data_IF_002335618859
#
_entry.id   IF_002335618859
#
_cell.length_a   1.000
_cell.length_b   1.000
_cell.length_c   1.000
_cell.angle_alpha   90.00
_cell.angle_beta   90.00
_cell.angle_gamma   90.00
#
_symmetry.space_group_name_H-M   'P 1'
#
loop_
_entity.id
_entity.type
_entity.pdbx_description
1 polymer ?
#
# COMPACT_ATOMS: atom_id res chain seq x y z
N UNK A 1 -1.23 27.27 -4.31
CA UNK A 1 -0.96 26.01 -4.68
C UNK A 1 -1.66 24.93 -3.83
N UNK A 2 -2.09 23.49 -4.17
CA UNK A 2 -2.77 22.71 -3.39
C UNK A 2 -1.53 21.08 -4.09
N UNK A 3 -1.47 20.41 -3.21
CA UNK A 3 -1.10 19.45 -3.50
C UNK A 3 -1.62 18.34 -4.20
N UNK A 4 -1.40 17.40 -5.29
CA UNK A 4 -1.76 16.62 -5.80
C UNK A 4 -2.11 15.21 -4.63
N UNK A 5 -3.10 14.74 -4.33
CA UNK A 5 -3.64 13.72 -3.03
C UNK A 5 -4.04 12.76 -4.28
N UNK A 6 -3.48 11.55 -4.49
CA UNK A 6 -3.68 10.09 -4.74
C UNK A 6 -3.89 9.33 -3.54
N UNK A 7 -4.86 8.66 -4.06
CA UNK A 7 -5.58 7.65 -2.87
C UNK A 7 -5.58 6.14 -3.33
N UNK A 8 -4.86 5.61 -2.19
CA UNK A 8 -4.82 3.95 -2.78
C UNK A 8 -5.81 3.38 -1.82
N UNK A 9 -6.68 2.90 -2.30
CA UNK A 9 -8.01 1.95 -1.99
C UNK A 9 -7.93 0.92 -0.96
N UNK A 10 -6.74 -0.08 -1.69
CA UNK A 10 -6.26 -1.04 -0.51
C UNK A 10 -5.92 -0.96 1.03
N UNK A 11 -5.27 0.47 1.11
CA UNK A 11 -4.65 0.77 2.37
C UNK A 11 -5.57 1.66 3.01
N UNK A 12 -6.53 2.57 2.38
CA UNK A 12 -7.34 4.01 2.54
C UNK A 12 -6.18 4.81 3.22
N UNK A 13 -4.95 4.82 2.32
CA UNK A 13 -3.91 5.76 2.82
C UNK A 13 -4.08 7.22 1.68
N UNK A 14 -3.59 8.42 1.69
CA UNK A 14 -3.46 9.12 0.81
C UNK A 14 -2.06 9.64 0.58
N UNK A 15 -1.39 9.59 -0.30
CA UNK A 15 0.07 10.16 -1.06
C UNK A 15 -0.39 10.96 -1.54
N UNK A 16 1.04 12.28 -1.15
CA UNK A 16 0.40 13.76 -1.83
C UNK A 16 2.09 14.22 -2.29
N UNK A 17 1.75 14.48 -3.34
CA UNK A 17 2.77 15.08 -4.26
C UNK A 17 2.76 16.86 -4.24
N UNK A 18 3.95 17.58 -3.91
CA UNK A 18 4.10 18.67 -3.90
C UNK A 18 5.25 19.08 -5.00
N UNK A 19 4.85 20.45 -5.63
CA UNK A 19 5.71 20.52 -6.55
C UNK A 19 5.88 22.19 -6.68
N UNK A 20 7.25 22.90 -7.22
CA UNK A 20 7.53 23.94 -7.51
C UNK A 20 6.91 24.45 -9.35
N UNK A 21 5.63 25.00 -9.26
CA UNK A 21 5.63 25.24 -10.64
C UNK A 21 6.73 26.02 -11.46
N UNK A 22 7.63 26.67 -10.86
CA UNK A 22 8.61 27.31 -11.88
C UNK A 22 9.72 26.67 -12.32
N UNK A 23 10.84 25.67 -11.61
CA UNK A 23 11.64 24.60 -11.34
C UNK A 23 11.33 23.28 -11.57
N UNK A 24 9.85 22.77 -11.44
CA UNK A 24 9.03 21.62 -11.70
C UNK A 24 9.91 20.72 -10.65
N UNK A 25 10.75 21.10 -9.80
CA UNK A 25 11.29 20.38 -8.77
C UNK A 25 10.04 19.91 -7.74
N UNK A 26 10.13 18.16 -7.55
CA UNK A 26 8.71 18.03 -6.46
C UNK A 26 9.23 17.58 -5.16
N UNK A 27 8.60 17.10 -4.32
CA UNK A 27 8.56 15.78 -3.00
C UNK A 27 7.12 14.88 -3.37
N UNK A 28 7.07 13.76 -2.48
CA UNK A 28 6.08 12.85 -2.60
C UNK A 28 6.19 12.28 -0.98
N UNK A 29 5.04 12.82 -0.51
CA UNK A 29 4.74 12.42 1.05
C UNK A 29 3.99 10.69 1.13
N UNK A 30 4.47 10.12 1.94
CA UNK A 30 4.28 8.87 2.12
C UNK A 30 3.06 7.60 1.03
N UNK A 31 4.17 7.50 0.14
CA UNK A 31 4.28 6.93 -1.10
C UNK A 31 4.19 5.46 -1.06
N UNK A 32 2.90 4.60 -1.38
CA UNK A 32 2.84 3.35 -1.51
C UNK A 32 3.37 2.40 -2.30
N UNK A 33 4.23 1.34 -2.18
CA UNK A 33 4.68 0.44 -2.95
C UNK A 33 3.94 -0.09 -4.12
N UNK A 34 2.47 -0.39 -4.00
CA UNK A 34 1.77 -1.39 -4.60
C UNK A 34 1.16 -0.20 -5.89
N UNK A 35 1.55 1.41 -5.38
CA UNK A 35 1.28 2.39 -6.59
C UNK A 35 2.30 3.07 -7.19
N UNK A 36 3.49 2.31 -7.01
CA UNK A 36 4.87 2.85 -7.62
C UNK A 36 4.60 3.55 -9.11
N UNK A 37 3.74 2.94 -9.89
CA UNK A 37 3.70 2.93 -11.32
C UNK A 37 2.80 3.85 -11.78
N UNK A 38 2.02 4.31 -10.56
CA UNK A 38 1.12 5.55 -10.69
C UNK A 38 1.82 6.99 -10.21
N UNK A 39 2.31 6.58 -9.60
CA UNK A 39 3.44 7.41 -8.67
C UNK A 39 4.48 8.49 -9.86
N UNK A 40 4.78 7.07 -10.57
CA UNK A 40 5.57 7.51 -11.70
C UNK A 40 5.13 7.74 -12.55
N UNK A 41 3.77 7.62 -13.52
CA UNK A 41 3.48 8.46 -14.06
C UNK A 41 2.70 9.80 -13.89
N UNK A 42 2.42 9.94 -12.58
CA UNK A 42 1.86 11.32 -12.08
C UNK A 42 3.15 12.13 -12.77
N UNK A 43 4.28 11.74 -11.63
CA UNK A 43 6.10 12.32 -12.36
C UNK A 43 5.98 12.75 -13.23
N UNK A 44 5.93 12.18 -14.53
CA UNK A 44 6.00 11.85 -15.89
C UNK A 44 4.51 12.84 -16.66
N UNK A 45 3.47 12.85 -16.30
CA UNK A 45 2.44 13.73 -16.73
C UNK A 45 2.54 15.10 -16.30
N UNK A 46 2.92 15.03 -15.23
CA UNK A 46 3.29 17.06 -14.68
C UNK A 46 4.81 17.49 -15.15
N UNK A 47 5.60 16.54 -15.34
CA UNK A 47 7.00 16.87 -15.96
C UNK A 47 7.64 17.55 -14.76
N UNK A 48 7.09 16.64 -13.56
CA UNK A 48 7.97 16.81 -12.47
C UNK A 48 9.31 16.16 -12.22
N UNK A 49 10.69 16.68 -11.67
CA UNK A 49 11.35 15.70 -11.27
C UNK A 49 11.42 15.76 -9.57
N UNK A 50 11.15 14.47 -9.09
CA UNK A 50 11.39 14.30 -8.18
C UNK A 50 12.83 14.19 -7.38
N UNK A 51 12.69 15.28 -6.42
CA UNK A 51 13.76 15.74 -5.37
C UNK A 51 13.83 14.79 -4.06
N UNK A 52 12.65 14.44 -3.46
CA UNK A 52 12.61 14.16 -2.21
C UNK A 52 11.24 12.89 -1.70
N UNK A 53 11.13 11.74 -1.24
CA UNK A 53 10.55 11.07 -0.46
C UNK A 53 10.82 11.30 0.92
N UNK A 54 9.09 11.43 1.10
CA UNK A 54 9.06 11.58 2.88
C UNK A 54 8.04 10.78 3.43
N UNK A 55 8.43 10.34 4.43
CA UNK A 55 7.62 9.45 5.35
C UNK A 55 6.94 10.23 6.69
N UNK A 56 5.64 10.39 6.61
CA UNK A 56 5.17 10.93 8.23
C UNK A 56 5.98 9.88 9.51
N UNK A 57 5.62 8.81 9.34
CA UNK A 57 5.99 7.83 10.31
C UNK A 57 6.13 6.51 9.58
N UNK A 58 6.44 5.30 10.13
CA UNK A 58 6.52 4.05 10.14
C UNK A 58 5.20 3.54 9.93
N UNK A 59 4.72 3.12 9.00
CA UNK A 59 3.11 2.59 8.40
C UNK A 59 3.42 1.44 8.76
N UNK A 60 2.08 0.81 9.34
CA UNK A 60 1.63 -0.48 9.58
C UNK A 60 0.78 -1.12 8.70
N UNK A 61 -0.06 -0.39 7.47
CA UNK A 61 -1.18 -0.90 7.11
C UNK A 61 -0.72 -0.97 5.59
N UNK A 62 0.36 -0.11 4.92
CA UNK A 62 0.84 -0.50 3.71
C UNK A 62 2.67 -0.50 3.45
N UNK A 63 3.28 -1.18 2.76
CA UNK A 63 4.62 -1.06 2.46
C UNK A 63 5.29 0.54 1.67
N UNK A 64 5.74 1.32 2.01
CA UNK A 64 6.43 2.56 1.20
C UNK A 64 6.88 2.06 0.09
N UNK A 65 6.83 2.90 -1.05
CA UNK A 65 7.72 3.05 -1.62
C UNK A 65 8.92 4.14 -2.32
N UNK A 66 8.98 4.35 -1.12
CA UNK A 66 10.28 5.64 -1.26
C UNK A 66 11.67 4.85 -1.59
N UNK A 67 11.79 3.99 -1.35
CA UNK A 67 13.41 3.34 -1.78
C UNK A 67 13.47 3.70 -3.08
N UNK A 68 12.05 2.91 -3.67
CA UNK A 68 11.91 2.23 -5.11
C UNK A 68 11.94 3.60 -6.13
N UNK A 69 11.25 4.29 -5.36
CA UNK A 69 11.00 6.17 -6.43
C UNK A 69 12.59 6.32 -6.45
N UNK A 70 13.14 6.20 -4.87
CA UNK A 70 14.94 6.74 -4.96
C UNK A 70 15.69 6.41 -6.33
N UNK A 71 15.00 4.74 -6.32
CA UNK A 71 16.20 4.15 -7.79
C UNK A 71 15.20 4.60 -8.63
N UNK A 72 14.02 4.73 -9.20
CA UNK A 72 13.83 5.10 -10.56
C UNK A 72 13.75 6.53 -10.68
N UNK A 73 13.61 7.33 -9.78
CA UNK A 73 13.16 8.84 -10.27
C UNK A 73 14.71 9.62 -9.46
N UNK A 74 15.61 8.61 -9.30
CA UNK A 74 17.02 9.56 -8.43
C UNK A 74 16.47 10.64 -7.33
N UNK A 75 15.40 10.00 -6.56
CA UNK A 75 14.88 10.80 -5.11
C UNK A 75 15.87 10.61 -4.53
N UNK A 76 15.89 11.51 -3.13
CA UNK A 76 17.03 11.33 -2.05
C UNK A 76 15.49 10.83 -1.03
N UNK A 77 15.89 10.04 -0.04
CA UNK A 77 14.81 9.96 0.93
C UNK A 77 14.52 10.58 2.38
N UNK A 78 14.00 10.84 2.98
CA UNK A 78 13.90 11.42 4.29
C UNK A 78 12.91 10.81 5.12
N UNK A 79 12.81 10.57 6.26
CA UNK A 79 12.28 9.51 7.05
C UNK A 79 12.05 10.41 8.61
N UNK A 80 11.18 10.09 9.45
CA UNK A 80 11.24 10.76 11.04
C UNK A 80 12.53 9.83 11.64
N UNK A 81 13.65 10.11 12.19
CA UNK A 81 14.60 10.03 13.36
C UNK A 81 14.33 9.44 14.34
N UNK A 82 12.56 8.99 15.31
CA UNK A 82 11.97 8.19 16.02
C UNK A 82 11.75 7.31 14.96
N UNK A 83 11.34 6.34 13.78
CA UNK A 83 10.86 5.44 13.17
C UNK A 83 11.51 4.43 13.06
N UNK A 84 13.12 4.65 13.39
CA UNK A 84 13.83 3.35 13.07
C UNK A 84 13.99 3.33 11.24
N UNK A 85 13.19 4.00 10.34
CA UNK A 85 13.84 3.57 8.94
C UNK A 85 15.32 4.30 8.71
N UNK A 86 16.07 3.21 9.10
CA UNK A 86 17.64 3.57 8.83
C UNK A 86 18.42 3.75 7.19
N UNK A 87 17.15 3.21 6.74
CA UNK A 87 18.02 3.48 5.22
C UNK A 87 17.71 5.20 4.95
N UNK A 88 16.64 5.67 4.93
CA UNK A 88 16.34 6.99 4.88
C UNK A 88 17.37 7.69 4.65
N UNK A 89 18.29 8.84 3.75
CA UNK A 89 19.41 9.53 3.45
C UNK A 89 19.54 10.92 5.04
N UNK A 90 18.20 11.12 5.06
CA UNK A 90 17.64 12.37 6.10
C UNK A 90 16.57 12.07 7.19
N UNK A 91 17.18 11.61 8.45
CA UNK A 91 16.67 11.66 9.39
C UNK A 91 16.10 12.83 9.83
N UNK A 92 14.80 12.99 9.88
CA UNK A 92 14.16 14.51 10.27
C UNK A 92 13.65 14.30 11.91
N UNK A 93 13.73 15.71 11.89
CA UNK A 93 13.45 16.12 13.26
C UNK A 93 12.77 17.23 13.33
N UNK A 94 12.31 17.89 14.78
CA UNK A 94 11.48 18.50 14.90
C UNK A 94 12.34 20.47 14.49
N UNK A 95 11.42 21.23 14.00
CA UNK A 95 11.99 22.35 13.11
C UNK A 95 12.91 22.20 11.71
N UNK A 96 13.36 20.78 11.56
CA UNK A 96 14.22 20.62 10.08
C UNK A 96 12.76 21.34 8.89
N UNK A 97 14.06 21.43 8.13
CA UNK A 97 13.21 22.15 6.12
C UNK A 97 13.63 21.58 5.05
N UNK A 98 12.91 21.04 4.37
CA UNK A 98 13.14 20.59 3.08
C UNK A 98 12.72 21.29 2.19
N UNK A 99 13.79 21.51 1.19
CA UNK A 99 13.67 22.06 -0.14
C UNK A 99 13.11 21.76 -1.20
N UNK A 100 12.51 22.41 -2.37
CA UNK A 100 11.96 21.63 -3.58
C UNK A 100 11.62 22.77 -4.24
N UNK A 101 12.93 23.11 -5.27
CA UNK A 101 13.23 24.27 -5.91
C UNK A 101 13.01 25.45 -4.94
N UNK A 102 12.45 26.28 -5.57
CA UNK A 102 12.27 27.74 -4.39
C UNK A 102 10.82 27.59 -3.23
N UNK A 103 10.06 26.18 -3.04
CA UNK A 103 9.48 26.02 -2.45
C UNK A 103 10.39 25.11 -0.74
N UNK A 104 9.31 25.09 0.05
CA UNK A 104 9.98 23.90 1.20
C UNK A 104 8.93 23.88 2.18
N UNK A 105 8.90 22.51 3.30
CA UNK A 105 8.20 22.37 3.70
C UNK A 105 8.98 21.93 5.20
N UNK A 106 8.04 22.78 6.38
CA UNK A 106 8.73 22.51 7.59
C UNK A 106 8.55 21.29 8.51
N UNK A 107 9.11 20.77 9.23
CA UNK A 107 8.66 19.55 10.12
C UNK A 107 8.48 19.76 11.17
N UNK A 108 7.17 19.47 11.84
CA UNK A 108 6.91 19.43 13.05
C UNK A 108 6.70 17.93 13.97
N UNK A 109 7.80 17.97 14.58
CA UNK A 109 7.71 16.36 15.53
C UNK A 109 6.08 16.37 16.25
N UNK A 110 5.45 15.27 16.31
CA UNK A 110 3.72 15.47 16.75
C UNK A 110 3.83 13.61 17.08
N UNK A 111 4.78 13.30 18.14
CA UNK A 111 4.36 12.16 18.50
C UNK A 111 2.89 11.90 19.20
N UNK A 112 2.93 10.54 19.23
CA UNK A 112 1.63 9.72 19.67
C UNK A 112 0.98 8.89 19.12
N UNK A 113 0.49 8.86 17.58
CA UNK A 113 0.13 7.88 17.17
C UNK A 113 1.43 6.62 17.00
N UNK A 114 2.73 7.13 16.33
CA UNK A 114 3.72 6.61 17.25
C UNK A 114 4.56 7.85 17.52
N UNK A 115 5.66 7.28 18.47
CA UNK A 115 6.87 8.73 18.82
C UNK A 115 7.37 8.92 17.90
N UNK A 116 7.96 8.24 16.62
CA UNK A 116 8.62 9.30 15.95
C UNK A 116 7.65 10.32 14.64
N UNK A 117 6.09 9.83 14.68
CA UNK A 117 5.50 11.00 14.31
C UNK A 117 5.73 12.07 13.76
N UNK A 118 5.47 12.50 12.25
CA UNK A 118 5.83 14.04 12.02
C UNK A 118 4.94 14.49 11.71
N UNK A 119 4.82 15.86 11.14
CA UNK A 119 3.45 16.12 10.08
C UNK A 119 4.68 17.29 9.58
N UNK A 120 4.21 17.30 8.31
CA UNK A 120 4.63 18.76 7.26
C UNK A 120 3.98 20.07 7.17
N UNK A 121 4.45 21.19 6.78
CA UNK A 121 3.70 22.74 6.50
C UNK A 121 4.63 23.13 5.53
N UNK A 122 3.64 23.02 4.41
CA UNK A 122 3.89 23.63 3.36
C UNK A 122 3.08 25.48 3.30
N UNK A 123 4.14 26.23 3.70
CA UNK A 123 3.46 27.50 3.81
C UNK A 123 3.29 28.34 2.34
N UNK A 124 2.19 28.10 1.81
CA UNK A 124 1.54 28.73 0.19
C UNK A 124 0.56 29.67 0.47
N UNK A 125 0.05 30.58 -0.18
CA UNK A 125 -1.09 31.50 -0.40
C UNK A 125 -2.04 30.74 -1.49
N UNK A 126 -3.55 31.04 -0.88
CA UNK A 126 -3.94 31.87 0.19
C UNK A 126 -4.34 30.83 1.48
N UNK A 127 -3.63 30.16 1.76
CA UNK A 127 -3.61 29.18 2.52
C UNK A 127 -2.32 28.01 3.32
N UNK A 128 -1.57 27.94 4.58
CA UNK A 128 -0.83 27.00 4.86
C UNK A 128 -1.63 25.58 4.38
N UNK A 129 -0.97 24.53 4.24
CA UNK A 129 -1.10 23.45 3.91
C UNK A 129 -0.38 22.05 5.26
N UNK A 130 -1.22 21.50 5.54
CA UNK A 130 -0.29 20.80 7.18
C UNK A 130 -0.56 19.26 6.42
N UNK A 131 0.73 18.66 6.14
CA UNK A 131 0.70 17.19 5.76
C UNK A 131 0.67 16.59 7.20
N UNK A 132 -0.43 15.64 7.83
CA UNK A 132 -0.86 15.69 9.20
C UNK A 132 -0.52 14.18 9.84
N UNK A 133 -0.10 12.82 8.40
CA UNK A 133 -0.10 11.57 8.40
C UNK A 133 -1.79 10.92 9.27
N UNK A 134 -1.04 10.47 10.13
CA UNK A 134 -1.87 10.03 11.50
C UNK A 134 -1.77 10.83 12.37
N UNK A 135 -1.29 11.89 12.92
CA UNK A 135 -0.99 12.70 14.29
C UNK A 135 -2.66 12.95 13.77
N UNK A 136 -3.15 13.97 12.86
CA UNK A 136 -4.76 14.35 12.91
C UNK A 136 -5.60 14.05 11.72
N UNK A 137 -6.50 13.53 11.38
CA UNK A 137 -7.37 12.60 10.46
C UNK A 137 -8.62 13.61 10.47
N UNK A 138 -9.80 13.74 9.13
CA UNK A 138 -11.08 14.55 9.50
C UNK A 138 -11.56 13.80 10.27
N UNK A 139 -12.31 15.32 11.44
CA UNK A 139 -13.13 14.56 11.94
C UNK A 139 -12.40 13.44 13.45
N UNK A 140 -11.46 12.87 13.11
CA UNK A 140 -10.80 12.07 14.10
C UNK A 140 -9.04 12.25 14.09
N UNK A 141 -8.61 10.99 14.77
CA UNK A 141 -6.97 10.91 14.74
C UNK A 141 -6.58 9.60 14.63
N UNK A 142 -5.18 9.23 14.50
CA UNK A 142 -4.68 8.04 14.65
C UNK A 142 -4.97 7.56 15.93
N UNK A 143 -4.36 6.03 15.72
CA UNK A 143 -4.68 5.11 16.92
C UNK A 143 -3.92 5.12 17.83
N UNK A 144 -3.58 4.79 19.21
CA UNK A 144 -2.17 5.11 20.14
C UNK A 144 -1.68 3.72 20.54
N UNK A 145 -2.25 2.72 20.12
CA UNK A 145 -2.02 1.14 20.91
C UNK A 145 -1.31 0.23 20.51
N UNK A 146 -0.08 1.26 19.40
CA UNK A 146 0.26 0.61 18.39
C UNK A 146 2.13 1.26 18.55
N UNK A 147 3.23 0.88 18.18
CA UNK A 147 4.54 1.44 17.74
C UNK A 147 4.83 2.34 18.92
N UNK A 148 4.92 2.52 19.89
CA UNK A 148 4.86 3.43 21.27
C UNK A 148 3.87 4.58 21.05
N UNK A 149 2.93 4.21 20.73
CA UNK A 149 1.66 5.14 20.40
C UNK A 149 1.48 5.28 22.01
N UNK A 150 1.10 6.84 22.09
CA UNK A 150 0.56 7.07 23.50
C UNK A 150 -0.75 8.18 23.33
N UNK A 151 -1.67 7.99 23.77
CA UNK A 151 -2.66 8.92 23.82
C UNK A 151 -2.63 10.11 24.18
N UNK A 152 -2.26 10.08 25.72
CA UNK A 152 -1.98 11.87 26.12
C UNK A 152 -0.64 12.54 25.19
N UNK A 153 0.26 12.36 24.72
CA UNK A 153 1.49 12.67 23.35
C UNK A 153 0.50 12.90 22.39
N UNK A 154 -0.55 12.21 21.73
CA UNK A 154 -1.20 12.43 20.92
C UNK A 154 -2.19 13.74 21.07
N UNK A 155 -3.02 13.92 22.34
CA UNK A 155 -3.43 14.88 23.11
C UNK A 155 -2.30 16.30 22.71
N UNK A 156 -1.45 16.44 23.28
CA UNK A 156 0.00 17.43 23.00
C UNK A 156 -0.07 17.84 21.96
N UNK A 157 0.19 16.95 20.62
CA UNK A 157 0.56 17.67 20.05
C UNK A 157 -0.56 18.18 19.01
N UNK A 158 -2.06 17.21 19.28
CA UNK A 158 -2.83 18.10 18.36
C UNK A 158 -2.92 19.63 19.27
N UNK A 159 -3.10 19.63 20.36
CA UNK A 159 -3.67 20.38 20.88
C UNK A 159 -2.84 21.67 20.79
N UNK A 160 -1.39 21.16 21.29
CA UNK A 160 -0.69 22.49 21.77
C UNK A 160 0.46 22.69 20.00
N UNK A 161 0.23 21.97 18.94
CA UNK A 161 0.96 22.48 18.46
C UNK A 161 0.37 22.70 17.18
N UNK A 162 -0.68 21.64 16.68
CA UNK A 162 -1.49 22.01 15.14
C UNK A 162 -2.43 22.71 15.50
N UNK A 163 -3.11 22.74 16.58
CA UNK A 163 -4.23 23.91 16.89
C UNK A 163 -3.77 25.24 17.13
N UNK A 164 -2.48 25.67 17.27
CA UNK A 164 -1.73 26.93 16.97
C UNK A 164 -1.10 27.20 15.91
N UNK A 165 -1.50 26.62 14.77
CA UNK A 165 -1.82 27.11 12.99
C UNK A 165 -2.73 27.73 13.11
N UNK A 166 -2.62 28.83 12.01
CA UNK A 166 -3.74 29.53 11.37
C UNK A 166 -5.35 28.58 11.24
N UNK A 167 -6.23 28.95 11.79
CA UNK A 167 -7.55 28.15 11.43
C UNK A 167 -8.11 28.04 9.88
N UNK A 168 -7.49 28.66 8.69
CA UNK A 168 -7.70 28.20 7.41
C UNK A 168 -6.88 27.71 7.00
N UNK A 169 -5.48 27.28 7.80
CA UNK A 169 -4.37 25.89 7.65
C UNK A 169 -5.48 24.26 7.32
N UNK A 170 -5.18 24.49 5.92
CA UNK A 170 -6.12 22.80 5.31
C UNK A 170 -5.26 21.78 5.98
N UNK A 171 -5.63 21.05 5.96
CA UNK A 171 -5.23 19.56 6.70
C UNK A 171 -5.42 18.52 5.90
N UNK A 172 -4.06 18.12 5.21
CA UNK A 172 -3.80 16.59 4.44
C UNK A 172 -3.50 15.33 5.32
N UNK A 173 -4.52 14.31 5.56
CA UNK A 173 -4.50 13.42 6.33
C UNK A 173 -3.74 12.43 5.93
N UNK A 174 -3.44 11.51 6.61
CA UNK A 174 -2.83 9.93 6.18
C UNK A 174 -4.17 9.38 5.34
N UNK A 175 -5.54 9.24 6.51
CA UNK A 175 -6.35 7.96 6.05
C UNK A 175 -7.27 8.72 6.24
N UNK A 176 -7.88 8.47 4.45
CA UNK A 176 -9.81 8.83 5.28
C UNK A 176 -10.49 7.52 4.94
N UNK A 177 -11.98 7.11 5.14
CA UNK A 177 -12.43 6.08 5.25
C UNK A 177 -14.24 6.34 4.87
N UNK A 178 -14.22 7.78 4.88
CA UNK A 178 -15.93 8.38 4.04
C UNK A 178 -15.32 9.37 3.06
N UNK A 179 -14.63 9.13 2.14
CA UNK A 179 -14.41 9.91 1.07
C UNK A 179 -14.48 11.46 0.75
N UNK A 180 -13.59 12.14 1.96
CA UNK A 180 -13.20 13.17 2.63
C UNK A 180 -12.15 13.12 2.03
N UNK A 181 -11.48 14.72 1.37
CA UNK A 181 -9.62 15.33 0.90
C UNK A 181 -9.10 15.45 1.85
N UNK A 182 -10.15 16.51 2.58
CA UNK A 182 -9.19 17.59 2.86
C UNK A 182 -9.90 18.24 4.58
N UNK A 183 -9.55 18.59 5.38
CA UNK A 183 -10.22 19.74 6.51
C UNK A 183 -9.36 20.78 6.89
N UNK A 184 -9.52 21.34 7.82
CA UNK A 184 -8.93 22.91 8.27
C UNK A 184 -8.65 22.96 9.50
N UNK A 185 -8.24 23.39 10.24
CA UNK A 185 -7.60 23.43 11.41
C UNK A 185 -8.90 24.20 11.87
N UNK A 186 -9.26 25.12 12.04
CA UNK A 186 -10.58 25.67 12.71
C UNK A 186 -12.03 24.62 12.21
N UNK A 187 -11.84 23.71 11.67
CA UNK A 187 -12.96 22.56 11.36
C UNK A 187 -12.81 21.71 12.63
N UNK A 188 -11.36 21.46 12.72
CA UNK A 188 -10.77 20.13 13.35
C UNK A 188 -10.69 20.47 15.20
N UNK A 189 -10.30 22.04 15.33
CA UNK A 189 -10.71 22.14 16.38
C UNK A 189 -12.29 22.56 17.01
N UNK A 190 -13.39 22.35 16.26
CA UNK A 190 -14.49 23.04 16.51
C UNK A 190 -15.22 21.17 16.64
N UNK A 191 -14.98 20.73 15.44
CA UNK A 191 -15.76 19.86 15.67
C UNK A 191 -15.28 18.25 15.14
N UNK A 192 -13.87 18.31 15.58
CA UNK A 192 -13.29 16.91 15.94
C UNK A 192 -14.13 16.19 16.59
N UNK A 193 -14.49 15.50 16.51
CA UNK A 193 -15.44 14.49 17.27
C UNK A 193 -14.72 13.63 18.84
N UNK A 194 -13.18 13.05 18.51
CA UNK A 194 -12.60 12.92 19.03
C UNK A 194 -11.63 14.12 20.28
N UNK A 195 -11.60 15.18 20.14
CA UNK A 195 -10.82 16.29 20.33
C UNK A 195 -11.34 17.20 20.89
N UNK A 196 -12.40 18.14 20.21
CA UNK A 196 -12.78 18.60 20.31
C UNK A 196 -13.88 19.16 21.57
N UNK A 197 -13.38 20.09 22.12
CA UNK A 197 -13.66 20.42 23.42
C UNK A 197 -13.44 19.65 24.76
N UNK A 198 -12.54 18.11 24.87
CA UNK A 198 -12.24 17.16 25.34
C UNK A 198 -10.95 17.93 26.45
N UNK A 199 -10.83 17.68 27.53
CA UNK A 199 -10.01 17.80 28.25
C UNK A 199 -8.80 16.09 27.86
N UNK A 200 -7.37 16.29 28.47
CA UNK A 200 -6.41 15.41 28.01
C UNK A 200 -6.71 14.00 28.63
N UNK A 201 -7.47 14.52 29.94
CA UNK A 201 -7.98 12.79 30.49
C UNK A 201 -9.21 12.20 29.83
N UNK A 202 -9.94 13.49 29.54
CA UNK A 202 -11.15 13.08 28.83
C UNK A 202 -10.50 11.88 27.35
N UNK A 203 -10.11 12.68 26.75
CA UNK A 203 -9.52 12.27 25.30
C UNK A 203 -8.58 10.47 25.87
N UNK A 204 -7.77 11.06 26.43
CA UNK A 204 -6.90 9.76 26.82
C UNK A 204 -8.30 8.52 27.28
N UNK A 205 -9.27 8.87 27.90
CA UNK A 205 -9.87 7.59 28.58
C UNK A 205 -10.77 7.28 26.88
N UNK A 206 -11.15 7.59 26.09
CA UNK A 206 -12.20 7.76 25.14
C UNK A 206 -10.91 6.93 24.02
N UNK A 207 -9.69 7.34 23.91
CA UNK A 207 -8.43 6.33 22.90
C UNK A 207 -8.19 5.37 23.37
N UNK A 208 -8.14 4.76 24.66
CA UNK A 208 -7.96 3.33 25.73
C UNK A 208 -9.20 2.50 25.65
N UNK A 209 -10.00 3.36 25.98
CA UNK A 209 -11.71 2.51 25.08
C UNK A 209 -12.06 2.05 23.68
N UNK A 210 -10.90 2.40 23.06
CA UNK A 210 -11.38 2.51 21.43
C UNK A 210 -11.10 0.45 21.08
N UNK A 211 -11.67 -0.32 21.12
CA UNK A 211 -11.58 -1.87 20.68
C UNK A 211 -11.25 -1.83 19.04
N UNK A 212 -9.74 -1.33 18.41
CA UNK A 212 -9.63 -1.59 17.33
C UNK A 212 -9.24 -2.76 17.08
N UNK A 213 -9.50 -3.49 15.47
CA UNK A 213 -9.15 -4.51 15.39
C UNK A 213 -7.29 -4.65 15.18
N UNK A 214 -6.34 -5.54 15.46
CA UNK A 214 -4.72 -5.34 14.93
C UNK A 214 -5.03 -4.85 13.64
N UNK A 215 -3.88 -4.16 13.22
CA UNK A 215 -3.54 -3.71 11.66
C UNK A 215 -3.33 -5.34 11.08
N UNK A 216 -3.58 -5.52 9.94
CA UNK A 216 -3.33 -6.92 9.38
C UNK A 216 -1.67 -6.89 9.14
N UNK A 217 -1.78 -5.26 8.29
CA UNK A 217 -0.11 -5.51 7.58
C UNK A 217 1.09 -5.40 8.12
N UNK A 218 0.79 -4.92 9.92
CA UNK A 218 1.85 -4.55 10.75
C UNK A 218 3.55 -5.40 10.63
N UNK A 219 3.05 -6.71 10.74
CA UNK A 219 4.19 -8.04 10.74
C UNK A 219 4.56 -7.81 9.60
N UNK A 220 4.46 -6.95 8.28
CA UNK A 220 5.08 -7.41 7.40
C UNK A 220 5.56 -5.70 6.97
N UNK A 221 4.53 -4.86 7.24
CA UNK A 221 4.60 -3.49 6.37
C UNK A 221 5.60 -2.75 7.58
N UNK A 222 5.66 -2.96 9.01
CA UNK A 222 6.58 -1.97 9.79
C UNK A 222 8.08 -2.46 9.85
N UNK A 223 8.25 -3.83 9.63
CA UNK A 223 9.97 -4.25 9.00
C UNK A 223 10.53 -4.04 7.65
N UNK A 224 9.82 -3.96 6.98
CA UNK A 224 9.67 -3.32 5.07
C UNK A 224 10.09 -1.88 5.64
N UNK A 225 9.24 -1.07 6.23
CA UNK A 225 8.90 0.47 6.03
C UNK A 225 10.67 0.89 7.23
N UNK A 226 11.05 -0.18 7.53
CA UNK A 226 12.19 0.44 8.07
C UNK A 226 13.52 0.05 7.31
N UNK A 227 13.17 -0.65 6.34
CA UNK A 227 14.33 -0.33 4.98
C UNK A 227 13.59 0.14 3.74
N UNK A 228 12.78 1.26 4.52
CA UNK A 228 12.31 2.42 3.17
C UNK A 228 11.59 1.61 2.13
N UNK A 229 11.31 0.63 2.14
CA UNK A 229 9.88 -0.53 1.22
C UNK A 229 11.18 -1.46 0.84
N UNK A 230 12.79 -1.46 0.49
CA UNK A 230 13.72 -2.33 0.02
C UNK A 230 13.26 -3.43 0.61
N UNK A 231 13.59 -4.90 0.33
CA UNK A 231 14.19 -6.05 0.87
C UNK A 231 15.44 -6.16 0.97
N UNK A 232 16.18 -6.00 1.86
CA UNK A 232 17.51 -6.64 1.55
C UNK A 232 17.57 -8.58 2.04
N UNK A 233 17.91 -8.89 1.29
CA UNK A 233 17.85 -10.76 1.63
C UNK A 233 19.19 -10.86 2.21
N UNK A 234 19.03 -11.77 3.38
CA UNK A 234 20.07 -12.47 4.04
C UNK A 234 21.57 -12.34 4.03
N UNK A 235 21.91 -12.18 2.62
CA UNK A 235 23.75 -11.99 2.04
C UNK A 235 23.68 -10.88 1.84
N UNK A 236 22.80 -9.35 2.29
CA UNK A 236 23.81 -8.04 2.22
C UNK A 236 23.48 -7.46 1.00
N UNK A 237 23.60 -8.52 0.30
CA UNK A 237 23.32 -7.79 -1.92
C UNK A 237 21.57 -6.87 -1.76
N UNK A 238 22.28 -5.55 -1.75
CA UNK A 238 21.08 -5.03 -2.44
C UNK A 238 20.08 -5.70 -3.30
N UNK A 239 18.95 -6.08 -3.31
CA UNK A 239 17.99 -6.72 -4.29
C UNK A 239 17.01 -5.28 -4.39
N UNK A 240 17.50 -4.96 -5.35
CA UNK A 240 16.77 -4.21 -6.27
C UNK A 240 15.89 -4.79 -6.91
N UNK A 241 14.29 -4.47 -6.74
CA UNK A 241 13.20 -5.41 -7.24
C UNK A 241 13.21 -5.01 -8.43
N UNK A 242 14.43 -5.54 -9.63
CA UNK A 242 14.34 -5.81 -10.97
C UNK A 242 14.09 -7.15 -10.69
N UNK A 243 12.91 -7.48 -10.44
CA UNK A 243 12.03 -8.90 -10.60
C UNK A 243 11.92 -8.48 -12.10
N UNK A 244 12.45 -9.18 -12.74
CA UNK A 244 12.10 -9.65 -14.67
C UNK A 244 10.71 -10.10 -14.42
N UNK A 245 10.06 -9.48 -15.05
CA UNK A 245 8.33 -10.24 -15.47
C UNK A 245 8.74 -11.76 -15.30
N UNK A 246 9.69 -11.85 -15.51
CA UNK A 246 10.52 -13.32 -15.94
C UNK A 246 10.95 -14.09 -14.95
N UNK A 247 11.06 -13.92 -13.92
CA UNK A 247 11.55 -13.99 -12.64
C UNK A 247 9.65 -14.38 -11.17
N UNK A 248 9.96 -15.70 -11.00
CA UNK A 248 9.23 -15.67 -9.61
C UNK A 248 9.55 -15.62 -8.53
N UNK A 249 8.50 -14.59 -7.71
CA UNK A 249 8.96 -14.20 -6.40
C UNK A 249 8.90 -14.78 -5.86
N UNK A 250 9.94 -15.34 -4.27
CA UNK A 250 9.67 -16.17 -3.34
C UNK A 250 8.69 -15.37 -2.42
N UNK A 251 7.56 -16.48 -1.77
CA UNK A 251 6.41 -16.00 -0.77
C UNK A 251 6.45 -16.99 0.50
N UNK A 252 6.04 -16.50 1.25
CA UNK A 252 6.00 -17.77 2.60
C UNK A 252 4.93 -18.47 2.13
N UNK A 253 5.01 -19.92 2.28
CA UNK A 253 3.89 -21.10 2.49
C UNK A 253 3.71 -21.26 1.20
N UNK A 254 4.55 -21.35 -0.01
CA UNK A 254 4.35 -21.50 -1.01
C UNK A 254 5.63 -20.95 -2.05
N UNK A 255 5.71 -21.50 -3.17
CA UNK A 255 6.57 -21.97 -4.00
C UNK A 255 7.07 -19.70 -4.23
N UNK A 256 5.96 -19.46 -4.58
CA UNK A 256 5.72 -17.91 -4.93
C UNK A 256 4.67 -17.53 -5.54
N UNK A 257 5.20 -15.83 -6.04
CA UNK A 257 4.30 -15.16 -6.79
C UNK A 257 4.96 -15.72 -8.49
N UNK A 258 4.02 -15.46 -9.45
CA UNK A 258 4.74 -15.14 -10.70
C UNK A 258 3.47 -14.26 -11.95
N UNK A 259 3.87 -13.61 -12.76
CA UNK A 259 3.29 -12.60 -13.48
C UNK A 259 2.30 -13.33 -14.25
N UNK A 260 1.56 -12.71 -14.82
CA UNK A 260 0.41 -13.90 -16.08
C UNK A 260 1.37 -14.17 -17.10
N UNK A 261 2.42 -13.52 -17.77
CA UNK A 261 3.21 -13.32 -18.57
C UNK A 261 4.01 -14.69 -18.47
N UNK A 262 4.51 -15.08 -17.07
CA UNK A 262 6.24 -15.89 -16.81
C UNK A 262 4.70 -17.35 -16.65
N UNK A 263 3.83 -16.99 -16.05
CA UNK A 263 3.14 -18.23 -15.79
C UNK A 263 2.51 -18.93 -17.18
N UNK A 264 2.41 -17.90 -18.02
CA UNK A 264 1.54 -18.85 -19.77
C UNK A 264 2.87 -19.33 -20.33
N UNK A 265 4.43 -18.68 -19.98
CA UNK A 265 5.31 -19.14 -20.59
C UNK A 265 5.99 -20.48 -20.21
N UNK A 266 5.77 -20.61 -18.83
CA UNK A 266 5.78 -21.87 -17.92
C UNK A 266 4.62 -23.22 -18.80
N UNK A 267 3.67 -22.69 -18.85
CA UNK A 267 2.40 -23.27 -19.57
C UNK A 267 2.94 -23.79 -21.29
N UNK A 268 3.19 -22.53 -21.81
CA UNK A 268 3.78 -22.94 -23.33
C UNK A 268 5.00 -24.25 -23.51
N UNK A 269 5.98 -24.22 -22.73
CA UNK A 269 7.02 -25.27 -22.83
C UNK A 269 6.91 -26.27 -21.70
N UNK A 270 5.41 -26.51 -21.17
CA UNK A 270 5.33 -27.39 -20.60
C UNK A 270 5.56 -27.72 -19.10
N UNK A 271 6.69 -26.64 -18.41
CA UNK A 271 7.44 -26.21 -17.10
C UNK A 271 5.94 -26.57 -16.12
N UNK A 272 4.94 -25.95 -16.65
CA UNK A 272 3.97 -25.79 -15.38
C UNK A 272 1.99 -25.98 -15.79
N UNK A 273 1.78 -26.85 -15.15
CA UNK A 273 0.31 -26.94 -14.92
C UNK A 273 -0.43 -25.61 -15.14
N UNK A 274 -1.69 -25.13 -15.86
CA UNK A 274 -2.52 -23.80 -15.20
C UNK A 274 -3.64 -24.20 -14.89
N UNK A 275 -3.96 -23.74 -13.36
CA UNK A 275 -5.14 -24.25 -12.61
C UNK A 275 -6.02 -23.48 -12.36
N UNK A 276 -6.96 -23.30 -12.85
CA UNK A 276 -7.89 -21.98 -12.85
C UNK A 276 -8.91 -22.43 -11.49
N UNK A 277 -8.57 -21.70 -10.68
CA UNK A 277 -9.45 -22.30 -9.51
C UNK A 277 -10.43 -21.17 -8.98
N UNK A 278 -11.06 -20.16 -9.55
CA UNK A 278 -12.46 -19.56 -9.79
C UNK A 278 -13.13 -21.00 -10.16
N UNK A 279 -14.71 -20.30 -9.01
CA UNK A 279 -16.00 -21.06 -9.37
C UNK A 279 -15.82 -21.41 -10.99
N UNK A 280 -17.24 -22.24 -10.74
CA UNK A 280 -17.86 -22.92 -11.81
C UNK A 280 -18.55 -22.05 -12.82
N UNK A 281 -19.26 -21.31 -12.57
CA UNK A 281 -20.37 -19.88 -12.32
C UNK A 281 -19.54 -18.71 -13.01
N UNK A 282 -17.82 -18.69 -12.42
CA UNK A 282 -17.14 -17.26 -12.44
C UNK A 282 -16.34 -17.85 -14.12
N UNK A 283 -16.09 -18.97 -14.11
CA UNK A 283 -15.62 -19.61 -15.87
C UNK A 283 -16.82 -19.31 -16.66
N UNK A 284 -17.82 -19.90 -16.94
CA UNK A 284 -18.93 -19.94 -17.65
C UNK A 284 -19.45 -18.58 -18.25
N UNK A 285 -19.20 -17.80 -16.90
CA UNK A 285 -20.34 -16.15 -17.03
C UNK A 285 -18.79 -15.37 -17.47
N UNK A 286 -17.52 -15.33 -17.02
CA UNK A 286 -16.84 -14.51 -17.36
C UNK A 286 -15.73 -14.73 -18.41
N UNK A 287 -15.72 -15.86 -18.30
CA UNK A 287 -14.77 -16.40 -19.56
C UNK A 287 -13.60 -17.63 -18.79
N UNK A 288 -12.93 -18.43 -19.86
CA UNK A 288 -11.47 -18.97 -18.99
C UNK A 288 -10.46 -19.17 -19.81
N UNK A 289 -9.31 -19.73 -19.27
CA UNK A 289 -8.32 -20.04 -20.46
C UNK A 289 -8.35 -21.42 -20.82
N UNK A 290 -8.33 -21.84 -22.15
CA UNK A 290 -7.97 -22.63 -22.82
C UNK A 290 -6.70 -23.63 -22.56
N UNK A 291 -7.13 -24.88 -21.82
CA UNK A 291 -5.96 -25.59 -21.09
C UNK A 291 -6.17 -25.92 -20.01
N UNK A 292 -6.43 -25.10 -19.00
CA UNK A 292 -6.40 -24.55 -17.57
C UNK A 292 -7.28 -25.42 -17.10
N UNK A 293 -6.76 -26.46 -16.40
CA UNK A 293 -7.22 -27.32 -15.49
C UNK A 293 -8.21 -26.89 -14.23
N UNK A 294 -10.06 -27.08 -14.23
CA UNK A 294 -10.83 -27.01 -13.29
C UNK A 294 -10.49 -27.73 -11.89
N UNK A 295 -9.79 -26.22 -11.20
CA UNK A 295 -10.18 -27.00 -9.67
C UNK A 295 -10.53 -25.94 -8.33
N UNK A 296 -11.83 -25.41 -8.90
CA UNK A 296 -12.41 -24.56 -8.02
C UNK A 296 -11.92 -24.44 -6.84
N UNK A 297 -11.59 -23.60 -5.56
CA UNK A 297 -11.09 -23.05 -4.09
C UNK A 297 -12.52 -23.13 -3.84
N UNK A 298 -13.13 -22.47 -4.29
CA UNK A 298 -14.65 -22.09 -3.34
C UNK A 298 -15.40 -22.37 -4.62
N UNK A 299 -16.33 -22.71 -4.39
CA UNK A 299 -17.87 -22.84 -5.23
C UNK A 299 -19.06 -22.12 -5.01
N UNK A 300 -19.64 -21.49 -6.35
CA UNK A 300 -20.83 -20.85 -6.04
C UNK A 300 -22.33 -21.75 -6.30
N UNK A 301 -23.49 -21.11 -5.40
CA UNK A 301 -23.69 -20.47 -4.41
C UNK A 301 -22.58 -20.27 -2.82
N UNK A 302 -22.44 -19.20 -2.53
CA UNK A 302 -22.20 -18.71 -1.12
C UNK A 302 -20.64 -18.98 -0.53
N UNK A 303 -19.87 -19.76 -2.08
CA UNK A 303 -18.95 -19.48 -1.55
C UNK A 303 -17.64 -20.47 -0.49
N UNK A 304 -18.87 -21.27 -0.22
CA UNK A 304 -17.93 -22.42 0.57
C UNK A 304 -17.20 -22.98 -0.26
N UNK A 305 -16.06 -23.75 0.38
CA UNK A 305 -14.78 -24.81 0.43
C UNK A 305 -15.29 -25.39 -0.50
N UNK A 306 -14.44 -26.09 -1.64
CA UNK A 306 -15.02 -27.43 -2.57
C UNK A 306 -14.02 -28.32 -1.78
N UNK A 307 -14.91 -29.52 -1.22
CA UNK A 307 -14.23 -30.79 -0.52
C UNK A 307 -12.84 -31.37 -1.82
N UNK A 308 -13.24 -31.24 -2.83
CA UNK A 308 -12.75 -31.94 -4.33
C UNK A 308 -11.52 -31.08 -4.54
N UNK A 309 -11.03 -30.13 -3.90
CA UNK A 309 -9.92 -29.34 -4.46
C UNK A 309 -8.58 -30.13 -4.18
N UNK A 310 -8.56 -30.50 -3.28
CA UNK A 310 -7.43 -31.57 -3.04
C UNK A 310 -6.83 -32.71 -4.37
N UNK A 311 -7.86 -33.55 -4.12
CA UNK A 311 -7.97 -34.35 -5.23
C UNK A 311 -7.79 -33.69 -6.29
N UNK A 312 -8.31 -32.77 -6.99
CA UNK A 312 -8.69 -31.95 -8.38
C UNK A 312 -7.11 -31.70 -8.51
N UNK A 313 -6.79 -31.00 -7.94
CA UNK A 313 -5.24 -30.39 -8.22
C UNK A 313 -3.93 -31.04 -7.90
N UNK A 314 -4.05 -32.36 -7.35
CA UNK A 314 -3.27 -33.43 -7.15
C UNK A 314 -3.35 -34.27 -8.27
N UNK A 315 -4.79 -34.31 -9.06
CA UNK A 315 -4.73 -35.28 -10.53
C UNK A 315 -4.81 -34.38 -11.66
N UNK A 316 -4.40 -32.58 -11.49
CA UNK A 316 -3.99 -31.65 -12.54
C UNK A 316 -2.62 -31.77 -12.46
N UNK A 317 -1.17 -32.42 -11.86
CA UNK A 317 -0.10 -32.14 -11.83
C UNK A 317 0.69 -33.97 -12.60
N UNK A 318 -0.60 -34.98 -12.80
CA UNK A 318 0.28 -35.87 -13.24
C UNK A 318 1.04 -36.68 -12.37
N UNK A 319 1.87 -37.65 -12.99
CA UNK A 319 3.17 -37.94 -12.44
C UNK A 319 4.63 -37.14 -12.55
N UNK A 320 4.23 -35.91 -13.59
CA UNK A 320 5.81 -35.58 -13.32
C UNK A 320 5.73 -34.07 -12.37
N UNK A 321 7.11 -34.04 -12.20
CA UNK A 321 7.46 -32.79 -11.34
C UNK A 321 7.10 -31.55 -11.80
N UNK A 322 6.25 -31.16 -12.37
CA UNK A 322 5.30 -29.89 -12.90
C UNK A 322 5.21 -29.07 -11.90
N UNK A 323 5.74 -27.74 -12.21
CA UNK A 323 5.06 -26.48 -11.20
C UNK A 323 3.83 -26.37 -11.62
N UNK A 324 3.16 -26.24 -10.75
CA UNK A 324 1.77 -25.72 -10.51
C UNK A 324 1.31 -24.15 -10.62
N UNK A 325 0.57 -23.63 -11.33
CA UNK A 325 1.21 -22.17 -11.52
C UNK A 325 -1.27 -21.87 -11.47
N UNK A 326 -1.71 -21.30 -10.41
CA UNK A 326 -2.74 -20.88 -9.76
C UNK A 326 -3.54 -19.55 -9.97
N UNK A 327 -4.74 -19.56 -10.72
CA UNK A 327 -5.30 -18.58 -11.40
C UNK A 327 -6.57 -18.57 -10.45
N UNK A 328 -6.76 -17.31 -10.40
CA UNK A 328 -8.07 -16.88 -9.45
C UNK A 328 -8.89 -15.31 -10.00
N UNK A 329 -9.71 -14.76 -9.44
CA UNK A 329 -10.43 -13.32 -10.36
C UNK A 329 -8.94 -12.67 -10.17
N UNK A 330 -8.61 -11.99 -9.07
CA UNK A 330 -7.57 -10.75 -8.97
C UNK A 330 -6.34 -11.50 -7.87
N UNK A 331 -5.59 -13.15 -7.96
CA UNK A 331 -4.38 -13.59 -7.38
C UNK A 331 -4.36 -13.48 -5.97
N UNK A 332 -5.78 -13.00 -5.61
CA UNK A 332 -6.14 -13.36 -4.02
C UNK A 332 -6.62 -14.43 -3.43
N UNK A 333 -7.42 -14.64 -4.01
CA UNK A 333 -7.73 -16.37 -3.60
C UNK A 333 -6.81 -17.94 -3.89
N UNK A 334 -6.09 -17.10 -5.04
CA UNK A 334 -5.13 -18.58 -5.58
C UNK A 334 -3.46 -18.34 -4.42
N UNK A 335 -3.18 -17.25 -3.96
CA UNK A 335 -2.66 -17.60 -2.50
C UNK A 335 -2.67 -18.72 -1.40
N UNK A 336 -4.32 -18.61 -0.51
CA UNK A 336 -4.61 -19.71 -0.24
C UNK A 336 -4.67 -20.88 -0.85
N UNK A 337 -5.01 -20.90 -2.44
CA UNK A 337 -4.90 -22.42 -2.94
C UNK A 337 -3.33 -23.10 -3.47
N UNK A 338 -2.50 -21.96 -3.33
CA UNK A 338 -0.94 -22.43 -3.38
C UNK A 338 -0.62 -23.27 -2.77
N UNK A 339 -0.79 -22.16 -1.16
CA UNK A 339 0.06 -22.46 -0.01
C UNK A 339 -0.96 -24.43 0.45
N UNK A 340 -1.98 -24.22 0.04
CA UNK A 340 -2.70 -25.80 0.35
C UNK A 340 -2.30 -26.47 -0.46
N UNK A 341 -1.94 -26.70 -1.78
CA UNK A 341 -1.26 -27.35 -2.48
C UNK A 341 -0.03 -27.32 -2.58
N UNK A 342 0.36 -26.57 -1.91
CA UNK A 342 2.38 -26.80 -1.28
C UNK A 342 2.05 -28.18 0.16
N UNK A 343 1.30 -27.90 0.87
CA UNK A 343 0.84 -28.79 1.89
C UNK A 343 1.16 -29.91 1.26
N UNK A 344 -0.20 -30.26 0.17
CA UNK A 344 -0.08 -31.86 -0.65
C UNK A 344 1.06 -32.28 -1.18
N UNK A 345 2.42 -31.26 -0.92
CA UNK A 345 3.81 -31.48 -1.49
C UNK A 345 3.91 -31.13 -3.21
N UNK A 346 2.98 -30.31 -3.55
CA UNK A 346 3.20 -29.51 -4.99
C UNK A 346 4.30 -28.38 -5.19
N UNK A 347 5.02 -28.19 -6.40
CA UNK A 347 5.70 -26.86 -6.36
C UNK A 347 4.59 -25.84 -7.06
N UNK A 348 3.73 -25.23 -5.93
CA UNK A 348 2.81 -24.54 -6.32
C UNK A 348 3.29 -22.86 -6.55
N UNK A 349 2.36 -21.81 -6.92
CA UNK A 349 2.74 -20.80 -7.52
C UNK A 349 1.11 -19.74 -7.36
N UNK A 350 1.01 -19.00 -7.03
CA UNK A 350 0.03 -17.71 -7.57
C UNK A 350 0.66 -16.85 -8.24
N UNK A 351 -0.51 -17.21 -9.12
CA UNK A 351 -0.24 -15.76 -10.48
C UNK A 351 -1.05 -14.37 -10.09
N UNK A 352 -0.31 -13.82 -10.24
CA UNK A 352 -0.21 -11.73 -10.05
C UNK A 352 -1.49 -11.60 -10.34
N UNK A 353 -2.50 -11.16 -10.28
CA UNK A 353 -3.11 -9.97 -10.94
C UNK A 353 -4.37 -10.93 -11.49
N UNK A 354 -4.93 -12.47 -11.34
CA UNK A 354 -5.20 -13.36 -11.36
C UNK A 354 -5.32 -12.76 -13.22
N UNK A 355 -7.21 -13.90 -13.51
CA UNK A 355 -7.71 -13.72 -14.59
C UNK A 355 -8.41 -12.18 -14.96
N UNK A 356 -8.93 -11.03 -14.24
CA UNK A 356 -9.53 -10.12 -14.56
C UNK A 356 -8.80 -8.61 -13.75
N UNK A 357 -7.86 -8.77 -12.87
CA UNK A 357 -7.06 -7.89 -12.10
C UNK A 357 -7.59 -7.07 -11.14
N UNK A 358 -7.43 -6.03 -10.74
CA UNK A 358 -8.07 -5.47 -9.68
C UNK A 358 -9.27 -4.59 -10.43
N UNK A 359 -10.41 -4.01 -9.45
CA UNK A 359 -11.06 -3.18 -10.52
C UNK A 359 -10.42 -1.70 -10.24
N UNK A 360 -10.89 -1.25 -11.21
CA UNK A 360 -10.94 0.26 -11.45
C UNK A 360 -11.44 1.31 -10.64
N UNK A 361 -11.73 2.33 -10.52
CA UNK A 361 -12.12 3.70 -9.78
C UNK A 361 -13.85 3.60 -9.93
N UNK A 362 -14.05 2.74 -11.41
CA UNK A 362 -15.76 2.77 -11.40
C UNK A 362 -16.36 0.75 -10.88
N UNK A 363 -15.21 0.40 -10.20
CA UNK A 363 -15.49 -0.82 -9.64
C UNK A 363 -15.66 -1.81 -10.86
N UNK A 364 -14.84 -1.51 -12.00
CA UNK A 364 -14.75 -2.48 -13.37
C UNK A 364 -13.57 -3.23 -13.02
N UNK A 365 -13.29 -4.46 -14.08
CA UNK A 365 -12.31 -5.39 -13.71
C UNK A 365 -11.62 -5.36 -15.40
N UNK A 366 -10.57 -5.98 -15.33
CA UNK A 366 -9.96 -5.98 -16.42
C UNK A 366 -9.44 -4.84 -17.66
N UNK A 367 -9.70 -3.49 -16.79
CA UNK A 367 -9.17 -2.28 -17.36
C UNK A 367 -7.20 -1.85 -16.79
N UNK A 368 -7.40 -2.74 -15.56
CA UNK A 368 -5.50 -2.36 -14.71
C UNK A 368 -4.71 -3.14 -14.27
N UNK A 369 -5.24 -4.76 -14.78
CA UNK A 369 -4.59 -5.87 -14.54
C UNK A 369 -5.01 -7.19 -14.79
N UNK A 370 -4.51 -8.38 -14.96
CA UNK A 370 -4.79 -9.50 -15.15
C UNK A 370 -5.06 -9.97 -16.61
N UNK A 371 -4.63 -11.64 -16.35
CA UNK A 371 -4.39 -12.49 -17.87
C UNK A 371 -4.99 -11.75 -18.79
N UNK A 372 -6.23 -11.33 -18.68
CA UNK A 372 -7.22 -10.66 -20.16
C UNK A 372 -6.12 -9.56 -20.11
N UNK A 373 -6.08 -8.70 -19.57
CA UNK A 373 -5.52 -7.01 -19.68
C UNK A 373 -4.33 -7.50 -20.46
N UNK A 374 -3.50 -8.14 -19.99
CA UNK A 374 -2.67 -8.81 -20.54
C UNK A 374 -2.18 -9.17 -22.11
N UNK A 375 -3.39 -9.23 -22.69
CA UNK A 375 -3.54 -10.02 -24.01
C UNK A 375 -3.41 -11.48 -24.18
N UNK A 376 -3.36 -11.90 -22.70
CA UNK A 376 -3.15 -13.75 -23.09
C UNK A 376 -4.24 -14.78 -23.31
N UNK A 377 -4.46 -15.76 -23.99
CA UNK A 377 -5.18 -16.14 -24.56
C UNK A 377 -6.36 -16.75 -23.27
N UNK A 378 -7.42 -16.20 -24.10
CA UNK A 378 -9.11 -16.63 -23.18
C UNK A 378 -10.32 -16.94 -24.08
N UNK A 379 -10.53 -17.36 -23.71
CA UNK A 379 -12.32 -17.69 -24.27
C UNK A 379 -13.68 -17.48 -23.27
N UNK A 380 -14.64 -17.19 -23.76
CA UNK A 380 -15.87 -16.87 -23.44
C UNK A 380 -16.80 -17.82 -24.08
N UNK A 381 -17.58 -18.51 -23.65
CA UNK A 381 -18.81 -19.34 -24.04
C UNK A 381 -19.75 -18.31 -24.94
#
# INVERSE_FOLDING_TARGET
MNPIQLFDPASSSYTYLLFDEATRDALIIDPVAEQLERDLATLRQYGLKLAWTLETHAHADHITSAGLLAEHAGAKTAAPAGCGIATALMQMKEGDTLAFGSQAVSVLHTPGHTEGSLCFVWKTAPAWQLFSGDTLLINGCGRTDFQSGSAAALYRSITQRLFTLPDSTQVWPGHDYKGQSHSTIGHEKSHNARIAGKTEAQFVALMNGLNLPRPQRIDEAVPANQTSGIRHDADGAQAVSTHSPDEPRLAAGYAGDVSPQLAWQWVQVGQAVLVDVRSDAEREWVGFVPGAVAAAWKQWPGMAMNPAFDAAVQAACGSARQKVVLLCRSGVRSIAAAKRATELGLEAYNILEGFEGDPDGHAHRGQRGGWRYRGLPWRQN
#
